data_IF_070809362564
#
_entry.id   IF_070809362564
#
_cell.length_a   1.000
_cell.length_b   1.000
_cell.length_c   1.000
_cell.angle_alpha   90.00
_cell.angle_beta   90.00
_cell.angle_gamma   90.00
#
_symmetry.space_group_name_H-M   'P 1'
#
loop_
_entity.id
_entity.type
_entity.pdbx_description
1 polymer ?
#
# COMPACT_ATOMS: atom_id res chain seq x y z
N UNK A 1 65.55 41.77 -21.56
CA UNK A 1 64.75 42.09 -20.15
C UNK A 1 63.40 42.75 -20.61
N UNK A 2 63.00 43.23 -21.70
CA UNK A 2 61.59 43.54 -21.52
C UNK A 2 60.43 42.62 -21.88
N UNK A 3 61.13 41.22 -22.29
CA UNK A 3 60.33 40.26 -22.42
C UNK A 3 59.81 39.45 -21.34
N UNK A 4 60.47 39.42 -20.16
CA UNK A 4 60.34 39.15 -18.76
C UNK A 4 59.53 40.38 -18.16
N UNK A 5 59.55 41.26 -18.50
CA UNK A 5 58.84 42.42 -18.03
C UNK A 5 57.38 41.97 -18.66
N UNK A 6 56.98 41.78 -19.50
CA UNK A 6 55.66 41.70 -20.38
C UNK A 6 54.67 40.07 -19.86
N UNK A 7 55.72 39.78 -19.21
CA UNK A 7 55.18 38.26 -19.05
C UNK A 7 55.13 38.65 -16.94
N UNK A 8 55.82 38.89 -16.51
CA UNK A 8 55.39 39.50 -15.57
C UNK A 8 54.07 40.46 -14.78
N UNK A 9 54.16 41.47 -15.64
CA UNK A 9 52.98 42.46 -16.02
C UNK A 9 51.92 41.29 -16.02
N UNK A 10 51.63 40.91 -17.27
CA UNK A 10 50.50 40.01 -17.80
C UNK A 10 49.97 38.97 -16.40
N UNK A 11 51.19 38.56 -15.09
CA UNK A 11 50.79 37.46 -14.24
C UNK A 11 50.01 38.25 -13.59
N UNK A 12 50.98 39.27 -13.22
CA UNK A 12 49.77 40.23 -12.32
C UNK A 12 48.87 40.74 -12.62
N UNK A 13 48.55 41.36 -13.71
CA UNK A 13 46.78 41.49 -14.37
C UNK A 13 45.94 40.13 -14.50
N UNK A 14 46.46 38.86 -14.45
CA UNK A 14 46.00 37.65 -14.22
C UNK A 14 45.28 37.09 -12.55
N UNK A 15 46.35 37.87 -12.02
CA UNK A 15 46.14 37.41 -10.70
C UNK A 15 45.33 38.64 -10.24
N UNK A 16 45.13 39.80 -10.48
CA UNK A 16 44.10 40.97 -9.95
C UNK A 16 42.62 40.66 -10.65
N UNK A 17 42.77 39.71 -11.63
CA UNK A 17 41.28 39.52 -12.29
C UNK A 17 40.95 38.88 -11.79
N UNK A 18 41.53 37.33 -11.53
CA UNK A 18 40.75 36.07 -11.10
C UNK A 18 41.24 35.91 -9.28
N UNK A 19 42.31 36.87 -9.01
CA UNK A 19 42.07 36.51 -7.57
C UNK A 19 40.96 36.27 -6.41
N UNK A 20 40.98 37.97 -6.79
CA UNK A 20 38.95 37.78 -5.98
C UNK A 20 38.12 37.36 -6.46
N UNK A 21 37.78 36.84 -7.44
CA UNK A 21 36.95 35.59 -8.16
C UNK A 21 36.72 34.34 -7.72
N UNK A 22 38.42 33.71 -7.34
CA UNK A 22 38.45 32.60 -6.78
C UNK A 22 38.13 32.75 -5.37
N UNK A 23 39.00 33.91 -4.75
CA UNK A 23 38.90 33.84 -2.77
C UNK A 23 36.91 33.92 -2.87
N UNK A 24 36.35 34.97 -3.72
CA UNK A 24 35.09 35.07 -3.53
C UNK A 24 34.37 33.87 -3.80
N UNK A 25 34.81 32.76 -5.00
CA UNK A 25 33.85 31.36 -5.66
C UNK A 25 34.34 30.45 -3.69
N UNK A 26 34.99 30.48 -3.45
CA UNK A 26 35.64 29.73 -2.12
C UNK A 26 34.90 30.21 -0.97
N UNK A 27 34.46 31.58 -0.68
CA UNK A 27 34.74 31.88 0.41
C UNK A 27 32.47 31.29 0.39
N UNK A 28 31.95 31.82 -0.76
CA UNK A 28 30.52 31.11 -1.18
C UNK A 28 30.80 29.80 -1.10
N UNK A 29 31.64 29.04 -1.77
CA UNK A 29 31.44 27.60 -1.34
C UNK A 29 31.48 26.97 0.13
N UNK A 30 32.20 27.46 1.02
CA UNK A 30 32.38 27.61 2.03
C UNK A 30 30.78 27.89 2.96
N UNK A 31 30.73 28.82 2.99
CA UNK A 31 29.31 29.67 3.22
C UNK A 31 28.06 28.46 2.95
N UNK A 32 27.95 27.92 1.76
CA UNK A 32 26.92 27.36 0.91
C UNK A 32 27.22 26.04 1.48
N UNK A 33 28.23 25.43 1.72
CA UNK A 33 28.29 24.20 2.55
C UNK A 33 27.40 24.17 3.69
N UNK A 34 27.74 25.26 4.43
CA UNK A 34 27.23 26.12 6.18
C UNK A 34 25.61 25.72 5.97
N UNK A 35 25.20 26.61 4.90
CA UNK A 35 23.85 26.96 4.20
C UNK A 35 23.32 25.61 4.31
N UNK A 36 23.66 24.63 2.94
CA UNK A 36 22.98 23.52 2.86
C UNK A 36 23.13 22.65 4.41
N UNK A 37 24.21 22.65 4.92
CA UNK A 37 23.96 21.86 6.13
C UNK A 37 23.09 22.29 6.94
N UNK A 38 22.69 23.70 6.80
CA UNK A 38 22.05 23.87 8.06
C UNK A 38 20.05 23.89 7.53
N UNK A 39 19.75 23.81 6.32
CA UNK A 39 18.87 23.60 5.68
C UNK A 39 18.39 22.10 5.82
N UNK A 40 19.52 21.54 5.41
CA UNK A 40 19.22 19.74 5.77
C UNK A 40 18.56 19.37 7.36
N UNK A 41 19.55 20.15 8.04
CA UNK A 41 19.03 19.66 9.75
C UNK A 41 17.69 20.07 9.70
N UNK A 42 17.26 21.00 9.32
CA UNK A 42 16.02 22.24 9.54
C UNK A 42 14.84 21.25 8.63
N UNK A 43 14.91 20.56 7.79
CA UNK A 43 14.25 19.94 7.32
C UNK A 43 14.16 18.09 8.25
N UNK A 44 15.55 18.01 8.39
CA UNK A 44 15.28 16.65 9.66
C UNK A 44 14.78 17.09 10.89
N UNK A 45 14.44 18.14 11.32
CA UNK A 45 14.05 18.14 12.88
C UNK A 45 12.16 18.69 12.51
N UNK A 46 12.43 19.11 11.31
CA UNK A 46 10.62 19.44 11.13
C UNK A 46 10.06 17.85 10.60
N UNK A 47 10.93 16.90 9.81
CA UNK A 47 10.57 15.54 9.73
C UNK A 47 10.13 14.33 11.24
N UNK A 48 11.29 14.93 12.03
CA UNK A 48 11.43 14.61 13.28
C UNK A 48 9.93 14.82 14.19
N UNK A 49 9.78 16.17 14.01
CA UNK A 49 8.10 16.32 15.13
C UNK A 49 7.29 16.08 14.66
N UNK A 50 7.22 15.86 13.20
CA UNK A 50 6.00 14.97 12.79
C UNK A 50 6.00 13.63 12.94
N UNK A 51 6.54 12.81 13.26
CA UNK A 51 7.41 11.66 13.91
C UNK A 51 6.90 10.60 12.55
N UNK A 52 7.60 11.31 11.69
CA UNK A 52 7.74 10.76 10.33
C UNK A 52 9.36 9.17 10.45
N UNK A 53 8.60 8.60 9.73
CA UNK A 53 9.77 7.05 10.27
C UNK A 53 11.17 7.40 9.78
N UNK A 54 11.85 6.67 10.36
CA UNK A 54 13.34 7.27 10.23
C UNK A 54 14.41 7.14 9.13
N UNK A 55 13.64 5.78 7.92
CA UNK A 55 14.00 5.86 6.55
C UNK A 55 13.23 6.85 5.63
N UNK A 56 12.32 7.25 5.56
CA UNK A 56 11.71 7.99 4.68
C UNK A 56 12.40 9.90 5.46
N UNK A 57 12.92 9.38 6.45
CA UNK A 57 14.21 10.88 6.94
C UNK A 57 14.91 10.98 6.08
N UNK A 58 15.80 9.72 6.21
CA UNK A 58 17.14 9.32 5.34
C UNK A 58 17.13 9.83 4.07
N UNK A 59 16.32 9.45 3.47
CA UNK A 59 16.04 9.68 2.07
C UNK A 59 15.56 10.75 1.48
N UNK A 60 14.54 11.82 2.03
CA UNK A 60 14.43 12.96 2.22
C UNK A 60 15.46 14.32 2.54
N UNK A 61 16.39 13.44 3.29
CA UNK A 61 17.66 14.54 3.94
C UNK A 61 18.65 14.36 2.58
N UNK A 62 18.71 12.90 1.91
CA UNK A 62 20.01 12.65 0.81
C UNK A 62 19.50 13.61 -0.14
N UNK A 63 17.99 13.58 -0.41
CA UNK A 63 17.68 14.28 -1.61
C UNK A 63 17.70 15.79 -1.71
N UNK A 64 17.34 16.51 -0.41
CA UNK A 64 17.74 17.87 -0.26
C UNK A 64 19.13 18.10 -0.24
N UNK A 65 19.93 17.58 0.54
CA UNK A 65 21.67 17.86 0.48
C UNK A 65 22.25 17.64 -1.11
N UNK A 66 22.22 16.84 -1.24
CA UNK A 66 22.20 16.45 -2.82
C UNK A 66 22.34 17.31 -3.69
N UNK A 67 20.40 17.45 -3.74
CA UNK A 67 20.08 18.87 -5.13
C UNK A 67 20.68 20.33 -4.59
N UNK A 68 20.88 20.34 -3.14
CA UNK A 68 21.33 22.01 -2.52
C UNK A 68 23.00 21.71 -3.15
N UNK A 69 23.45 20.66 -3.01
CA UNK A 69 25.12 21.12 -2.95
C UNK A 69 25.23 20.83 -4.98
N UNK A 70 24.50 20.50 -5.54
CA UNK A 70 24.85 20.14 -7.30
C UNK A 70 24.24 21.99 -7.43
N UNK A 71 23.33 22.64 -6.53
CA UNK A 71 23.00 24.32 -7.01
C UNK A 71 23.98 25.40 -6.51
N UNK A 72 24.60 24.32 -5.56
CA UNK A 72 25.85 25.18 -5.29
C UNK A 72 27.49 24.97 -5.78
N UNK A 73 27.62 23.86 -6.40
CA UNK A 73 28.54 23.76 -7.22
C UNK A 73 28.38 24.68 -8.65
N UNK A 74 27.26 24.38 -9.08
CA UNK A 74 26.87 25.41 -10.55
C UNK A 74 26.97 26.85 -10.38
N UNK A 75 26.37 27.25 -8.97
CA UNK A 75 26.87 28.92 -8.41
C UNK A 75 28.06 29.07 -8.77
N UNK A 76 28.91 28.25 -7.70
CA UNK A 76 30.59 28.69 -7.83
C UNK A 76 31.41 28.42 -9.51
N UNK A 77 30.82 27.89 -10.05
CA UNK A 77 31.43 26.90 -11.17
C UNK A 77 31.00 28.51 -11.93
N UNK A 78 30.08 29.36 -12.17
CA UNK A 78 29.46 30.51 -12.56
C UNK A 78 30.43 31.60 -12.22
N UNK A 79 30.70 31.43 -10.95
CA UNK A 79 31.31 33.00 -10.52
C UNK A 79 32.67 32.86 -10.91
N UNK A 80 33.16 31.39 -11.00
CA UNK A 80 34.89 31.45 -11.82
C UNK A 80 34.55 31.55 -13.42
N UNK A 81 33.45 32.42 -13.98
CA UNK A 81 33.38 32.84 -15.48
C UNK A 81 33.09 31.60 -16.35
N UNK A 82 33.01 30.06 -15.23
CA UNK A 82 32.69 28.86 -16.26
C UNK A 82 31.08 28.65 -16.91
N UNK A 83 30.69 28.48 -18.70
CA UNK A 83 29.62 28.95 -19.21
C UNK A 83 29.07 27.72 -18.25
N UNK A 84 28.01 28.00 -17.49
CA UNK A 84 27.05 26.99 -17.01
C UNK A 84 26.13 26.22 -17.18
N UNK A 85 25.54 27.15 -18.31
CA UNK A 85 24.61 26.58 -19.43
C UNK A 85 25.07 25.10 -19.86
N UNK A 86 25.76 24.41 -20.55
CA UNK A 86 26.54 23.36 -20.80
C UNK A 86 26.49 22.32 -19.67
N UNK A 87 26.60 22.93 -18.25
CA UNK A 87 27.04 21.91 -16.87
C UNK A 87 25.25 22.01 -16.46
N UNK A 88 24.52 22.83 -17.21
CA UNK A 88 22.90 22.64 -16.35
C UNK A 88 22.47 21.50 -17.13
N UNK A 89 22.25 22.00 -18.56
CA UNK A 89 22.33 20.93 -19.76
C UNK A 89 22.73 19.14 -19.25
N UNK A 90 23.97 19.34 -18.84
CA UNK A 90 24.59 17.67 -18.63
C UNK A 90 23.46 17.30 -16.76
N UNK A 91 24.04 17.87 -15.97
CA UNK A 91 23.40 17.69 -14.52
C UNK A 91 21.87 17.31 -15.01
N UNK A 92 21.05 18.84 -15.89
CA UNK A 92 19.82 18.09 -16.14
C UNK A 92 19.44 16.94 -16.99
N UNK A 93 20.14 16.29 -17.59
CA UNK A 93 20.34 14.97 -18.60
C UNK A 93 20.37 13.97 -17.60
N UNK A 94 21.44 13.89 -16.63
CA UNK A 94 21.93 12.87 -15.82
C UNK A 94 20.26 13.12 -14.32
N UNK A 95 19.89 13.95 -14.02
CA UNK A 95 18.96 13.82 -12.83
C UNK A 95 17.57 13.38 -13.62
N UNK A 96 17.50 13.76 -15.44
CA UNK A 96 16.49 12.70 -15.72
C UNK A 96 16.62 10.96 -16.11
N UNK A 97 17.87 11.22 -16.16
CA UNK A 97 18.18 9.54 -16.32
C UNK A 97 18.25 8.84 -14.83
N UNK A 98 18.77 9.79 -14.07
CA UNK A 98 18.47 8.92 -12.04
C UNK A 98 17.21 8.67 -11.78
N UNK A 99 16.33 9.94 -12.38
CA UNK A 99 15.15 9.97 -11.95
C UNK A 99 14.34 8.96 -12.48
N UNK A 100 14.49 8.57 -14.00
CA UNK A 100 13.78 6.91 -14.52
C UNK A 100 14.15 6.04 -13.76
N UNK A 101 15.76 5.92 -13.68
CA UNK A 101 15.78 4.72 -13.01
C UNK A 101 15.42 4.62 -11.55
N UNK A 102 14.67 5.83 -11.14
CA UNK A 102 14.69 6.03 -9.74
C UNK A 102 13.12 6.02 -9.85
N UNK A 103 12.42 5.62 -11.09
CA UNK A 103 11.07 6.01 -11.27
C UNK A 103 10.11 4.71 -10.11
N UNK A 104 10.31 3.28 -10.08
CA UNK A 104 9.78 2.67 -9.68
C UNK A 104 9.91 2.63 -7.98
N UNK A 105 10.98 2.79 -7.40
CA UNK A 105 11.30 2.87 -5.87
C UNK A 105 10.73 4.22 -5.92
N UNK A 106 10.57 5.29 -6.58
CA UNK A 106 10.12 6.62 -6.30
C UNK A 106 8.71 6.72 -5.89
N UNK A 107 7.99 5.68 -7.13
CA UNK A 107 6.51 5.52 -7.00
C UNK A 107 6.15 4.35 -5.67
N UNK A 108 6.67 3.54 -5.96
CA UNK A 108 6.92 2.50 -4.15
C UNK A 108 6.74 3.32 -2.69
N UNK A 109 7.96 4.19 -2.58
CA UNK A 109 8.01 5.27 -1.57
C UNK A 109 7.28 6.04 -1.56
N UNK A 110 6.28 7.16 -2.25
CA UNK A 110 5.13 7.74 -2.65
C UNK A 110 3.64 6.98 -1.97
N UNK A 111 3.84 5.67 -2.63
CA UNK A 111 2.92 4.81 -2.29
C UNK A 111 2.60 4.43 -0.55
N UNK A 112 3.93 4.03 -0.31
CA UNK A 112 4.26 3.69 0.82
C UNK A 112 4.18 4.79 2.26
N UNK A 113 3.91 6.26 1.75
CA UNK A 113 3.81 7.79 2.37
C UNK A 113 2.23 7.60 2.44
N UNK A 114 1.38 7.70 1.28
CA UNK A 114 0.43 7.77 1.30
C UNK A 114 -0.81 6.72 2.35
N UNK A 115 -0.38 5.13 2.46
CA UNK A 115 -0.37 4.11 3.35
C UNK A 115 -0.34 4.90 4.61
N UNK A 116 0.50 5.14 4.84
CA UNK A 116 1.03 5.81 5.97
C UNK A 116 0.28 7.19 6.95
N UNK A 117 0.08 7.67 5.70
CA UNK A 117 -0.80 8.52 6.08
C UNK A 117 -2.19 8.92 6.17
N UNK A 118 -3.02 8.18 5.28
CA UNK A 118 -4.30 8.11 5.06
C UNK A 118 -5.01 6.91 5.81
N UNK A 119 -4.21 5.83 5.91
CA UNK A 119 -4.34 4.28 6.45
C UNK A 119 -5.58 4.06 5.55
N UNK A 120 -5.58 3.70 4.43
CA UNK A 120 -6.71 2.91 4.32
C UNK A 120 -7.17 1.46 4.94
N UNK A 121 -5.89 1.12 5.14
CA UNK A 121 -5.38 -0.58 5.94
C UNK A 121 -4.49 -0.02 7.69
N UNK A 122 -4.67 -1.31 8.11
CA UNK A 122 -3.48 -1.21 9.41
C UNK A 122 -2.76 -2.79 9.16
N UNK A 123 -1.81 -2.67 10.12
CA UNK A 123 -1.63 -3.83 10.48
C UNK A 123 -2.56 -4.77 11.37
N UNK A 124 -2.42 -5.96 11.25
CA UNK A 124 -3.84 -6.78 11.53
C UNK A 124 -4.96 -6.68 10.82
N UNK A 125 -5.21 -5.90 9.35
CA UNK A 125 -6.50 -5.74 8.90
C UNK A 125 -5.87 -7.21 8.04
N UNK A 126 -7.42 -8.11 7.82
CA UNK A 126 -7.51 -8.97 6.31
C UNK A 126 -7.48 -7.98 5.42
N UNK A 127 -6.77 -7.49 4.32
CA UNK A 127 -7.00 -7.33 2.96
C UNK A 127 -6.93 -8.38 1.61
N UNK A 128 -7.49 -7.77 0.50
CA UNK A 128 -6.91 -8.25 -1.15
C UNK A 128 -6.76 -7.23 -1.65
N UNK A 129 -5.51 -6.90 -2.06
CA UNK A 129 -4.77 -6.15 -2.97
C UNK A 129 -4.12 -6.78 -4.04
N UNK A 130 -3.90 -6.83 -5.66
CA UNK A 130 -3.47 -6.99 -6.53
C UNK A 130 -3.36 -8.93 -6.76
N UNK A 131 -4.57 -8.93 -6.60
CA UNK A 131 -5.04 -10.54 -6.73
C UNK A 131 -4.75 -11.47 -5.63
N UNK A 132 -4.15 -10.51 -4.20
CA UNK A 132 -2.85 -11.52 -2.71
C UNK A 132 -4.28 -11.13 -2.20
N UNK A 133 -4.90 -12.29 -1.14
CA UNK A 133 -5.23 -11.99 0.21
C UNK A 133 -4.92 -12.63 1.26
N UNK A 134 -4.65 -11.41 2.49
CA UNK A 134 -4.23 -11.76 3.71
C UNK A 134 -3.70 -10.84 4.97
N UNK A 135 -3.47 -11.47 6.10
CA UNK A 135 -3.69 -10.49 6.87
C UNK A 135 -2.41 -9.17 7.18
N UNK A 136 -2.34 -8.12 7.15
CA UNK A 136 -0.87 -7.53 6.93
C UNK A 136 -0.07 -7.61 8.32
N UNK A 137 0.84 -8.05 7.86
CA UNK A 137 1.97 -8.52 9.08
C UNK A 137 2.45 -6.77 9.20
N UNK A 138 3.81 -6.31 7.96
CA UNK A 138 4.08 -5.21 8.39
C UNK A 138 3.80 -3.94 6.88
N UNK A 139 4.30 -2.67 7.39
CA UNK A 139 4.14 -2.31 6.18
C UNK A 139 5.59 -1.16 6.40
N UNK A 140 6.59 -1.47 5.45
CA UNK A 140 7.45 -1.25 4.95
C UNK A 140 7.75 0.46 4.14
N UNK A 141 8.49 1.14 4.05
CA UNK A 141 8.31 2.04 3.00
C UNK A 141 8.39 1.69 1.48
N UNK A 142 8.83 0.95 1.26
CA UNK A 142 8.75 0.70 -0.63
C UNK A 142 7.47 -0.42 -0.30
N UNK A 143 7.73 -1.61 0.62
CA UNK A 143 6.60 -3.02 0.08
C UNK A 143 5.28 -2.62 1.69
N UNK A 144 4.61 -3.64 0.97
CA UNK A 144 3.84 -4.21 2.51
C UNK A 144 4.13 -5.82 2.42
N UNK A 145 4.02 -6.46 3.63
CA UNK A 145 3.96 -7.72 3.77
C UNK A 145 2.51 -8.10 3.96
N UNK A 146 2.64 -9.12 3.60
CA UNK A 146 1.04 -9.91 3.95
C UNK A 146 1.44 -11.35 4.49
N UNK A 147 0.68 -12.12 5.39
CA UNK A 147 0.57 -13.61 5.67
C UNK A 147 -0.73 -14.09 5.30
N UNK A 148 -0.67 -14.56 4.40
CA UNK A 148 -1.77 -15.39 3.97
C UNK A 148 -2.62 -16.47 4.47
N UNK A 149 -3.61 -17.16 4.45
CA UNK A 149 -4.24 -18.33 5.57
C UNK A 149 -3.49 -19.44 5.02
N UNK A 150 -2.90 -19.47 4.23
CA UNK A 150 -1.33 -20.75 4.11
C UNK A 150 -0.56 -20.75 4.41
N UNK A 151 -0.46 -19.70 5.71
CA UNK A 151 1.04 -18.98 6.02
C UNK A 151 2.20 -18.46 5.27
N UNK A 152 2.00 -18.39 4.19
CA UNK A 152 2.51 -18.05 3.00
C UNK A 152 3.06 -16.18 3.62
N UNK A 153 4.20 -15.65 3.01
CA UNK A 153 4.51 -14.44 3.03
C UNK A 153 4.72 -13.91 1.78
N UNK A 154 3.73 -12.60 1.55
CA UNK A 154 3.83 -11.75 0.39
C UNK A 154 3.85 -10.50 0.23
N UNK A 155 4.60 -10.30 -0.16
CA UNK A 155 5.50 -8.86 -0.40
C UNK A 155 5.11 -8.63 -1.42
N UNK A 156 4.06 -7.15 -1.65
CA UNK A 156 3.19 -6.11 -2.76
C UNK A 156 4.15 -5.31 -2.58
N UNK A 157 4.77 -4.61 -3.30
CA UNK A 157 5.18 -2.92 -3.54
C UNK A 157 3.98 -1.96 -3.56
N UNK A 158 4.69 -1.18 -2.26
CA UNK A 158 3.65 -0.19 -2.25
C UNK A 158 3.09 1.00 -3.29
N UNK A 159 3.63 1.17 -4.41
CA UNK A 159 3.42 1.43 -5.37
C UNK A 159 2.28 1.27 -6.25
N UNK A 160 2.24 -0.67 -6.25
CA UNK A 160 1.18 -1.17 -6.83
C UNK A 160 -0.15 -1.12 -6.24
N UNK A 161 -0.01 -1.49 -4.89
CA UNK A 161 -1.04 -1.24 -3.54
C UNK A 161 -2.16 0.09 -3.44
N UNK A 162 -1.18 1.09 -3.50
CA UNK A 162 -1.76 2.54 -3.47
C UNK A 162 -2.72 2.64 -4.52
N UNK A 163 -1.91 2.55 -5.87
CA UNK A 163 -2.77 3.04 -6.92
C UNK A 163 -3.93 1.64 -7.74
N UNK A 164 -3.80 0.37 -7.09
CA UNK A 164 -4.87 -0.51 -7.32
C UNK A 164 -6.03 -0.51 -6.32
N UNK A 165 -7.13 -1.30 -6.60
CA UNK A 165 -8.07 -1.69 -5.53
C UNK A 165 -8.13 -2.31 -4.84
N UNK A 166 -8.08 -1.88 -3.12
CA UNK A 166 -8.07 -2.61 -2.07
C UNK A 166 -8.95 -2.65 -1.76
N UNK A 167 -9.22 -3.90 -1.36
CA UNK A 167 -10.70 -4.79 -0.73
C UNK A 167 -10.31 -5.25 0.81
N UNK A 168 -10.81 -4.21 1.70
CA UNK A 168 -10.17 -4.53 2.98
C UNK A 168 -11.63 -5.01 3.93
N UNK A 169 -11.38 -6.73 4.19
CA UNK A 169 -12.10 -7.10 5.38
C UNK A 169 -12.35 -6.88 6.56
N UNK A 170 -11.23 -6.09 7.09
CA UNK A 170 -11.29 -5.78 8.71
C UNK A 170 -11.84 -4.24 9.09
N UNK A 171 -11.98 -3.30 8.40
CA UNK A 171 -12.47 -2.04 8.66
C UNK A 171 -14.12 -1.82 8.91
N UNK A 172 -14.80 -2.33 8.57
CA UNK A 172 -16.08 -2.62 8.77
C UNK A 172 -16.43 -3.29 10.18
N UNK A 173 -15.83 -3.96 10.62
CA UNK A 173 -15.98 -4.80 11.60
C UNK A 173 -16.74 -6.13 11.89
N UNK A 174 -17.37 -6.09 10.71
CA UNK A 174 -17.99 -7.51 10.20
C UNK A 174 -18.09 -7.84 8.97
N UNK A 175 -18.41 -9.09 8.79
CA UNK A 175 -18.51 -9.57 7.11
C UNK A 175 -19.88 -10.65 6.82
N UNK A 176 -19.98 -10.74 5.96
CA UNK A 176 -21.16 -11.21 5.57
C UNK A 176 -20.59 -12.82 5.23
N UNK A 177 -21.29 -13.85 5.80
CA UNK A 177 -20.71 -14.87 5.71
C UNK A 177 -21.72 -15.87 4.48
N UNK A 178 -21.16 -16.08 3.01
CA UNK A 178 -22.18 -16.43 2.57
C UNK A 178 -22.32 -17.89 2.08
N UNK A 179 -23.31 -18.69 2.67
CA UNK A 179 -23.79 -19.80 2.98
C UNK A 179 -24.86 -20.19 1.58
N UNK A 180 -24.91 -21.36 1.04
CA UNK A 180 -25.74 -22.52 -0.08
C UNK A 180 -26.21 -23.53 0.69
N UNK A 181 -26.92 -23.78 1.46
CA UNK A 181 -27.68 -25.18 1.45
C UNK A 181 -29.10 -25.27 0.40
N UNK A 182 -29.13 -26.87 0.43
CA UNK A 182 -30.29 -26.90 -0.57
C UNK A 182 -31.47 -27.81 0.20
N UNK A 183 -32.86 -28.12 -0.12
CA UNK A 183 -33.57 -28.36 0.92
C UNK A 183 -34.09 -29.17 -0.72
N UNK A 184 -35.02 -30.38 -0.19
CA UNK A 184 -36.17 -31.22 -1.47
C UNK A 184 -37.03 -30.55 -1.92
N UNK A 185 -37.46 -30.33 -2.79
CA UNK A 185 -38.57 -29.43 -3.69
C UNK A 185 -39.97 -30.23 -3.48
N UNK A 186 -39.96 -30.68 -2.65
CA UNK A 186 -41.37 -30.90 -1.84
C UNK A 186 -40.96 -30.50 0.02
N UNK A 187 -39.78 -30.07 0.53
CA UNK A 187 -39.99 -29.43 2.17
C UNK A 187 -40.68 -28.76 2.15
N UNK A 188 -40.89 -28.37 3.30
CA UNK A 188 -41.74 -27.37 3.42
C UNK A 188 -40.26 -25.89 3.68
N UNK A 189 -40.44 -25.11 2.99
CA UNK A 189 -39.57 -24.16 3.01
C UNK A 189 -39.46 -22.85 4.05
N UNK A 190 -40.96 -22.80 4.23
CA UNK A 190 -41.25 -21.86 5.31
C UNK A 190 -40.69 -22.31 7.27
N UNK A 191 -40.70 -23.55 7.03
CA UNK A 191 -40.25 -24.45 7.73
C UNK A 191 -38.61 -24.33 8.02
N UNK A 192 -37.70 -24.66 7.29
CA UNK A 192 -36.75 -24.81 6.49
C UNK A 192 -35.85 -23.45 6.98
N UNK A 193 -36.87 -22.13 6.45
CA UNK A 193 -36.24 -20.91 6.95
C UNK A 193 -35.92 -20.47 8.57
N UNK A 194 -37.17 -20.19 9.01
CA UNK A 194 -37.55 -21.06 10.22
C UNK A 194 -36.21 -21.67 11.23
N UNK A 195 -36.42 -22.77 11.20
CA UNK A 195 -35.18 -23.40 11.42
C UNK A 195 -33.88 -23.22 11.32
N UNK A 196 -33.43 -22.58 9.99
CA UNK A 196 -31.83 -22.18 10.41
C UNK A 196 -31.95 -20.60 10.80
N UNK A 197 -33.26 -19.59 10.86
CA UNK A 197 -32.94 -18.77 11.70
C UNK A 197 -32.89 -18.89 12.81
N UNK A 198 -32.93 -19.67 13.65
CA UNK A 198 -33.04 -20.23 15.31
C UNK A 198 -31.97 -20.75 15.15
N UNK A 199 -31.08 -21.60 14.12
CA UNK A 199 -29.73 -21.67 14.30
C UNK A 199 -28.65 -20.23 14.46
N UNK A 200 -29.17 -19.46 13.23
CA UNK A 200 -28.08 -18.57 13.45
C UNK A 200 -28.54 -17.41 14.60
N UNK A 201 -29.65 -17.35 15.29
CA UNK A 201 -29.66 -16.44 16.55
C UNK A 201 -28.96 -17.52 17.62
N UNK A 202 -28.67 -18.59 17.81
CA UNK A 202 -28.17 -19.73 18.55
C UNK A 202 -26.84 -19.31 18.76
N UNK A 203 -26.33 -19.64 17.12
CA UNK A 203 -25.12 -19.61 16.91
C UNK A 203 -23.95 -18.58 17.58
N UNK A 204 -22.57 -18.75 18.24
CA UNK A 204 -22.07 -17.71 18.86
C UNK A 204 -20.92 -16.97 18.30
N UNK A 205 -20.88 -17.85 17.06
CA UNK A 205 -20.25 -16.46 15.96
C UNK A 205 -20.33 -16.15 15.19
N UNK A 206 -22.08 -15.74 15.11
CA UNK A 206 -23.11 -15.07 14.17
C UNK A 206 -23.54 -13.69 14.76
N UNK A 207 -23.30 -12.94 14.22
CA UNK A 207 -23.83 -11.43 15.13
C UNK A 207 -25.23 -11.32 14.92
N UNK A 208 -25.75 -10.88 16.21
CA UNK A 208 -26.85 -10.31 16.03
C UNK A 208 -27.40 -8.89 14.66
N UNK A 209 -26.34 -7.98 15.06
CA UNK A 209 -26.43 -7.24 14.33
C UNK A 209 -25.20 -7.04 13.39
N UNK A 210 -25.15 -6.88 12.34
CA UNK A 210 -26.85 -6.89 11.19
C UNK A 210 -27.14 -8.41 11.23
N UNK A 211 -29.02 -8.49 11.53
CA UNK A 211 -29.55 -9.43 11.45
C UNK A 211 -29.23 -10.22 10.39
N UNK A 212 -29.24 -11.29 10.61
CA UNK A 212 -28.85 -12.71 9.66
C UNK A 212 -30.25 -12.81 8.78
N UNK A 213 -30.10 -13.32 7.53
CA UNK A 213 -31.13 -13.53 6.71
C UNK A 213 -30.98 -15.11 5.93
N UNK A 214 -32.46 -15.53 6.28
CA UNK A 214 -32.39 -16.64 5.25
C UNK A 214 -33.27 -16.36 4.29
N UNK A 215 -33.55 -16.50 2.55
CA UNK A 215 -33.60 -16.59 1.60
C UNK A 215 -33.72 -17.34 0.90
N UNK A 216 -34.97 -17.84 -0.17
CA UNK A 216 -34.99 -19.21 -1.33
C UNK A 216 -34.21 -18.26 -2.48
N UNK A 217 -32.65 -18.86 -2.79
CA UNK A 217 -31.96 -18.32 -3.58
C UNK A 217 -32.50 -18.66 -5.45
N UNK A 218 -32.63 -20.28 -5.31
CA UNK A 218 -33.31 -20.60 -6.69
C UNK A 218 -34.10 -21.67 -6.01
N UNK A 219 -34.90 -21.86 -7.54
CA UNK A 219 -36.25 -22.80 -7.28
C UNK A 219 -35.88 -23.75 -8.84
N UNK A 220 -35.47 -25.19 -8.44
CA UNK A 220 -34.94 -25.49 -10.22
C UNK A 220 -33.89 -26.33 -9.60
N UNK A 221 -33.88 -27.49 -11.08
CA UNK A 221 -32.57 -28.58 -10.79
C UNK A 221 -33.10 -29.81 -9.71
N UNK A 222 -34.26 -29.58 -9.33
CA UNK A 222 -35.40 -30.52 -8.89
C UNK A 222 -35.12 -30.42 -6.96
N UNK A 223 -34.45 -28.96 -7.19
CA UNK A 223 -34.12 -28.62 -5.48
C UNK A 223 -34.96 -27.26 -5.49
N UNK A 224 -34.63 -26.43 -4.06
CA UNK A 224 -35.13 -25.47 -3.37
C UNK A 224 -33.56 -25.39 -2.94
N UNK A 225 -32.53 -24.49 -3.24
CA UNK A 225 -31.50 -23.45 -2.99
C UNK A 225 -31.87 -22.33 -1.88
N UNK A 226 -31.26 -22.55 -0.52
CA UNK A 226 -31.60 -21.18 -0.16
C UNK A 226 -29.83 -21.00 0.37
N UNK A 227 -30.04 -19.50 -0.10
CA UNK A 227 -29.05 -18.49 0.51
C UNK A 227 -29.25 -18.20 2.30
N UNK A 228 -28.27 -18.36 3.05
CA UNK A 228 -28.01 -18.22 4.12
C UNK A 228 -26.98 -17.44 4.55
N UNK A 229 -27.13 -16.33 5.03
CA UNK A 229 -26.20 -14.86 5.15
C UNK A 229 -26.13 -14.31 6.45
N UNK A 230 -25.46 -15.38 7.86
CA UNK A 230 -25.17 -14.51 8.32
C UNK A 230 -23.95 -13.39 8.54
N UNK A 231 -23.94 -12.35 9.51
CA UNK A 231 -22.76 -11.55 9.79
C UNK A 231 -22.00 -12.02 10.46
N UNK A 232 -20.64 -12.05 10.75
CA UNK A 232 -19.42 -12.11 11.97
C UNK A 232 -18.66 -11.47 11.75
N UNK A 233 -17.53 -11.54 13.06
CA UNK A 233 -16.50 -10.40 12.76
C UNK A 233 -15.68 -11.54 11.82
N UNK A 234 -14.67 -10.16 11.41
CA UNK A 234 -13.29 -11.08 10.61
C UNK A 234 -12.26 -12.41 11.21
N UNK A 235 -12.20 -12.53 12.37
CA UNK A 235 -11.49 -13.01 12.92
C UNK A 235 -12.43 -14.58 12.72
N UNK A 236 -13.76 -14.38 12.95
CA UNK A 236 -14.30 -15.65 13.26
C UNK A 236 -15.19 -16.29 12.12
N UNK A 237 -14.45 -15.94 10.98
CA UNK A 237 -15.21 -15.93 9.48
C UNK A 237 -15.45 -17.66 9.27
N UNK A 238 -14.42 -18.05 9.27
CA UNK A 238 -14.70 -19.26 9.12
C UNK A 238 -15.07 -20.21 10.36
N UNK A 239 -15.34 -20.18 11.63
CA UNK A 239 -15.84 -20.50 12.87
C UNK A 239 -17.19 -20.75 12.59
N UNK A 240 -17.82 -19.34 12.15
CA UNK A 240 -19.06 -19.35 11.46
C UNK A 240 -19.43 -19.78 10.23
N UNK A 241 -18.34 -19.98 9.54
CA UNK A 241 -18.52 -20.82 8.25
C UNK A 241 -18.96 -22.14 8.21
N UNK A 242 -18.35 -22.81 9.09
CA UNK A 242 -18.55 -24.62 9.16
C UNK A 242 -19.16 -24.41 10.42
N UNK A 243 -19.52 -24.06 11.39
CA UNK A 243 -20.19 -24.13 12.63
C UNK A 243 -21.94 -24.11 12.40
N UNK A 244 -22.34 -23.37 10.94
CA UNK A 244 -23.53 -23.19 10.76
C UNK A 244 -23.90 -23.79 9.84
N UNK A 245 -23.19 -24.50 8.82
CA UNK A 245 -23.37 -25.61 8.12
C UNK A 245 -23.77 -26.74 8.80
N UNK A 246 -22.66 -27.46 9.48
CA UNK A 246 -22.76 -28.01 10.30
C UNK A 246 -24.58 -28.07 11.07
N UNK A 247 -24.34 -26.89 12.13
CA UNK A 247 -25.32 -26.76 12.73
C UNK A 247 -27.02 -27.13 12.36
N UNK A 248 -26.68 -26.36 11.18
CA UNK A 248 -27.99 -25.94 10.19
C UNK A 248 -28.69 -27.74 9.50
N UNK A 249 -27.22 -28.03 9.14
CA UNK A 249 -27.55 -29.66 8.81
C UNK A 249 -28.26 -30.83 9.80
N UNK A 250 -27.61 -30.43 11.38
CA UNK A 250 -28.27 -31.21 11.98
C UNK A 250 -29.86 -31.54 12.89
N UNK A 251 -30.33 -29.35 12.55
CA UNK A 251 -31.48 -28.85 12.81
C UNK A 251 -32.32 -29.29 12.14
N UNK A 252 -31.54 -29.67 10.28
CA UNK A 252 -32.59 -29.98 9.48
C UNK A 252 -33.08 -31.73 9.71
N UNK A 253 -32.04 -32.38 10.11
CA UNK A 253 -32.59 -34.07 10.64
C UNK A 253 -33.42 -33.80 11.36
N UNK A 254 -33.07 -33.12 12.44
CA UNK A 254 -34.50 -33.32 13.86
C UNK A 254 -35.63 -32.50 13.14
N UNK A 255 -35.77 -31.69 12.28
CA UNK A 255 -36.90 -31.22 12.33
C UNK A 255 -37.70 -31.85 10.48
N UNK A 256 -36.97 -33.31 9.88
CA UNK A 256 -37.37 -33.78 9.12
C UNK A 256 -37.71 -33.00 7.66
N UNK A 257 -36.48 -32.15 7.62
CA UNK A 257 -36.22 -31.25 6.64
C UNK A 257 -35.16 -32.00 5.69
N UNK A 258 -35.75 -32.78 4.66
CA UNK A 258 -34.74 -33.81 3.41
C UNK A 258 -33.81 -32.72 2.87
N UNK A 259 -32.69 -33.30 2.28
CA UNK A 259 -31.75 -32.94 1.40
C UNK A 259 -32.40 -33.80 0.31
N UNK A 260 -31.73 -32.51 -1.01
CA UNK A 260 -32.43 -33.47 -2.32
C UNK A 260 -31.60 -34.08 -2.76
N UNK A 261 -32.65 -35.57 -3.63
CA UNK A 261 -32.17 -36.66 -3.71
C UNK A 261 -32.02 -36.20 -5.09
N UNK A 262 -30.74 -36.84 -5.68
CA UNK A 262 -30.73 -37.03 -7.05
C UNK A 262 -31.13 -37.69 -7.64
N UNK A 263 -32.18 -36.84 -8.72
CA UNK A 263 -33.07 -37.69 -9.51
C UNK A 263 -32.57 -37.38 -11.32
N UNK A 264 -33.05 -39.15 -11.45
CA UNK A 264 -32.47 -39.11 -12.82
C UNK A 264 -33.40 -39.40 -13.46
N UNK A 265 -34.07 -38.56 -14.51
CA UNK A 265 -35.87 -39.04 -15.31
C UNK A 265 -35.00 -39.78 -16.72
N UNK A 266 -35.34 -40.80 -16.84
CA UNK A 266 -34.93 -42.02 -18.02
C UNK A 266 -36.14 -41.88 -18.65
N UNK A 267 -36.50 -41.55 -19.78
CA UNK A 267 -37.15 -41.57 -21.17
C UNK A 267 -36.74 -42.98 -21.69
N UNK A 268 -37.50 -43.87 -21.57
CA UNK A 268 -37.58 -44.97 -22.56
C UNK A 268 -38.33 -44.95 -23.71
N UNK A 269 -37.53 -44.86 -25.10
CA UNK A 269 -38.96 -45.06 -26.31
C UNK A 269 -39.73 -46.00 -26.65
#
# INVERSE_FOLDING_TARGET
>A
MEEVTTYTTKFMDWVYVFGPKLLGAFAVFIIGLYVVNFISKLVSKALNKRGIEVSLQSFLGSLVSGGLKVLLLISVAGMLGIQTTSFVAVVGALGLAVGLALQGSLANFAGGVLILVFKPFKIGDLIESNGQTGVVNEIQIFNTILLTAENKTVILANGAVSNGTIVNYSRHGNLRVDITMAVAPDSDVVKAKNVALEVLKANEFVLEEPAPSVNVLKVGDGMVTLAIRPYSSPAHYWDAFFSVQEEIRSAFDKNSISGPTPTRVIISK
#
